data_IF_234577939180
#
_entry.id   IF_234577939180
#
_cell.length_a   1.000
_cell.length_b   1.000
_cell.length_c   1.000
_cell.angle_alpha   90.00
_cell.angle_beta   90.00
_cell.angle_gamma   90.00
#
_symmetry.space_group_name_H-M   'P 1'
#
loop_
_entity.id
_entity.type
_entity.pdbx_description
1 polymer ?
#
# COMPACT_ATOMS: atom_id res chain seq x y z
N UNK A 1 0.20 -23.91 7.07
CA UNK A 1 -0.50 -22.92 7.61
C UNK A 1 -1.67 -22.69 7.22
N UNK A 2 -2.84 -23.45 7.25
CA UNK A 2 -4.36 -23.20 6.74
C UNK A 2 -4.78 -21.59 6.96
N UNK A 3 -5.82 -21.07 5.40
CA UNK A 3 -5.96 -19.94 5.98
C UNK A 3 -7.19 -19.98 6.58
N UNK A 4 -7.21 -19.54 8.00
CA UNK A 4 -8.28 -19.15 8.63
C UNK A 4 -9.32 -18.31 7.37
N UNK A 5 -10.64 -19.25 7.72
CA UNK A 5 -11.92 -18.94 6.99
C UNK A 5 -12.32 -17.46 7.47
N UNK A 6 -12.45 -16.56 6.53
CA UNK A 6 -12.99 -15.23 6.79
C UNK A 6 -14.24 -14.77 7.57
N UNK A 7 -14.17 -13.77 8.55
CA UNK A 7 -15.49 -13.88 9.61
C UNK A 7 -16.77 -13.36 8.13
N UNK A 8 -17.72 -13.66 8.59
CA UNK A 8 -19.39 -13.28 8.08
C UNK A 8 -19.50 -12.10 8.17
N UNK A 9 -19.92 -11.78 7.17
CA UNK A 9 -19.82 -10.21 6.21
C UNK A 9 -20.70 -9.34 7.00
N UNK A 10 -21.23 -10.08 8.08
CA UNK A 10 -22.15 -8.94 9.24
C UNK A 10 -21.07 -8.24 10.06
N UNK A 11 -20.15 -10.01 10.83
CA UNK A 11 -18.91 -9.24 11.59
C UNK A 11 -18.06 -8.53 11.10
N UNK A 12 -18.47 -7.75 9.78
CA UNK A 12 -16.96 -6.96 8.87
C UNK A 12 -17.74 -5.23 9.36
N UNK A 13 -19.05 -4.96 9.48
CA UNK A 13 -19.24 -3.83 9.34
C UNK A 13 -19.52 -3.58 10.94
N UNK A 14 -19.69 -2.90 11.28
CA UNK A 14 -20.01 -1.94 12.52
C UNK A 14 -20.97 -1.08 12.63
N UNK A 15 -22.07 -1.23 13.42
CA UNK A 15 -22.95 -0.60 13.70
C UNK A 15 -22.78 0.58 14.97
N UNK A 16 -23.28 1.60 15.00
CA UNK A 16 -23.47 2.39 15.86
C UNK A 16 -23.42 2.55 17.41
N UNK A 17 -24.32 1.46 17.40
CA UNK A 17 -25.00 0.93 18.74
C UNK A 17 -23.69 -0.26 19.35
N UNK A 18 -22.55 -0.93 18.24
CA UNK A 18 -21.68 -1.35 18.82
C UNK A 18 -20.71 -0.64 18.91
N UNK A 19 -20.43 0.43 18.59
CA UNK A 19 -19.52 1.18 18.70
C UNK A 19 -19.43 1.99 20.02
N UNK A 20 -20.99 2.69 20.00
CA UNK A 20 -21.27 3.18 21.18
C UNK A 20 -20.92 1.85 22.85
N UNK A 21 -21.07 0.70 22.27
CA UNK A 21 -20.65 -0.42 23.66
C UNK A 21 -19.52 -1.02 23.54
N UNK A 22 -18.81 -0.63 22.59
CA UNK A 22 -17.07 -0.30 22.32
C UNK A 22 -16.42 0.87 23.20
N UNK A 23 -16.80 1.72 23.20
CA UNK A 23 -16.62 2.77 23.76
C UNK A 23 -16.98 3.13 25.01
N UNK A 24 -18.29 2.41 25.77
CA UNK A 24 -18.90 2.00 27.21
C UNK A 24 -17.79 0.96 28.10
N UNK A 25 -17.87 -0.19 26.93
CA UNK A 25 -16.77 -1.03 27.91
C UNK A 25 -15.35 -0.51 27.95
N UNK A 26 -14.71 0.05 27.25
CA UNK A 26 -13.47 0.46 27.59
C UNK A 26 -13.12 1.65 28.27
N UNK A 27 -13.94 2.84 28.03
CA UNK A 27 -13.84 3.86 28.72
C UNK A 27 -14.73 3.77 30.20
N UNK A 28 -15.53 3.25 30.16
CA UNK A 28 -16.39 3.17 31.59
C UNK A 28 -16.12 1.91 32.45
N UNK A 29 -15.65 0.70 31.71
CA UNK A 29 -15.74 -0.65 32.11
C UNK A 29 -14.06 -1.09 32.69
N UNK A 30 -13.38 -0.59 32.03
CA UNK A 30 -11.88 -0.67 32.01
C UNK A 30 -11.75 -2.07 31.49
N UNK A 31 -12.43 -2.75 30.49
CA UNK A 31 -12.07 -3.73 30.21
C UNK A 31 -10.90 -4.31 28.65
N UNK A 32 -10.87 -5.27 28.95
CA UNK A 32 -9.49 -5.55 27.99
C UNK A 32 -10.18 -5.74 26.93
N UNK A 33 -9.51 -5.19 25.65
CA UNK A 33 -10.13 -5.96 24.08
C UNK A 33 -10.43 -7.10 23.70
N UNK A 34 -9.44 -8.07 24.60
CA UNK A 34 -9.97 -9.79 24.68
C UNK A 34 -11.41 -10.13 25.19
N UNK A 35 -11.77 -9.28 26.40
CA UNK A 35 -12.96 -9.21 26.64
C UNK A 35 -14.30 -8.82 25.88
N UNK A 36 -13.56 -7.46 25.36
CA UNK A 36 -14.60 -6.90 24.17
C UNK A 36 -14.89 -7.74 23.54
N UNK A 37 -13.85 -7.95 23.08
CA UNK A 37 -14.37 -9.10 21.68
C UNK A 37 -15.05 -10.14 21.76
N UNK A 38 -15.04 -10.68 23.12
CA UNK A 38 -15.95 -11.95 23.51
C UNK A 38 -17.17 -11.22 24.37
N UNK A 39 -17.39 -10.18 24.43
CA UNK A 39 -18.93 -9.21 24.43
C UNK A 39 -19.70 -9.01 23.51
N UNK A 40 -18.96 -8.42 22.63
CA UNK A 40 -19.06 -8.32 20.87
C UNK A 40 -19.09 -9.06 19.81
N UNK A 41 -19.01 -10.26 20.13
CA UNK A 41 -18.24 -11.70 19.55
C UNK A 41 -17.63 -11.09 18.01
N UNK A 42 -16.49 -10.35 18.36
CA UNK A 42 -15.67 -9.93 17.70
C UNK A 42 -14.09 -10.42 17.72
N UNK A 43 -13.03 -10.54 17.18
CA UNK A 43 -12.07 -10.44 17.63
C UNK A 43 -11.34 -9.46 18.54
N UNK A 44 -10.45 -9.70 18.97
CA UNK A 44 -9.57 -8.39 19.70
C UNK A 44 -8.45 -7.43 18.76
N UNK A 45 -8.28 -8.17 17.55
CA UNK A 45 -7.66 -7.29 16.99
C UNK A 45 -8.38 -5.85 16.41
N UNK A 46 -9.87 -6.69 15.76
CA UNK A 46 -10.99 -6.18 15.29
C UNK A 46 -11.66 -4.70 15.96
N UNK A 47 -11.64 -5.10 17.49
CA UNK A 47 -12.28 -4.27 18.22
C UNK A 47 -10.89 -3.18 18.69
N UNK A 48 -9.63 -3.44 18.78
CA UNK A 48 -8.77 -2.91 18.84
C UNK A 48 -8.58 -1.61 17.99
N UNK A 49 -8.61 -2.61 16.60
CA UNK A 49 -8.52 -1.55 15.74
C UNK A 49 -9.83 -0.59 15.51
N UNK A 50 -10.75 -0.75 15.60
CA UNK A 50 -11.95 0.25 15.26
C UNK A 50 -12.33 1.08 16.83
N UNK A 51 -12.10 0.63 17.79
CA UNK A 51 -12.09 1.65 19.44
C UNK A 51 -10.58 2.75 18.72
N UNK A 52 -9.86 2.67 18.00
CA UNK A 52 -8.36 3.40 17.55
C UNK A 52 -9.29 4.47 16.74
N UNK A 53 -9.81 4.00 15.81
CA UNK A 53 -10.59 4.67 14.38
C UNK A 53 -11.81 5.21 15.36
N UNK A 54 -12.44 5.02 15.99
CA UNK A 54 -13.52 5.75 16.62
C UNK A 54 -13.01 6.91 18.00
N UNK A 55 -11.51 7.04 18.08
CA UNK A 55 -11.30 7.89 18.87
C UNK A 55 -10.46 8.93 17.78
N UNK A 56 -9.78 8.37 16.72
CA UNK A 56 -8.86 9.29 16.08
C UNK A 56 -10.37 10.02 15.17
N UNK A 57 -11.19 9.44 14.77
CA UNK A 57 -12.60 10.20 14.44
C UNK A 57 -13.02 11.83 15.42
N UNK A 58 -13.38 11.25 16.85
CA UNK A 58 -13.63 12.38 17.62
C UNK A 58 -12.62 13.18 17.54
N UNK A 59 -11.12 13.01 17.67
CA UNK A 59 -10.21 13.73 17.90
C UNK A 59 -10.00 14.96 16.38
N UNK A 60 -10.12 14.52 15.78
CA UNK A 60 -10.50 15.40 14.08
C UNK A 60 -11.64 15.89 13.96
N UNK A 61 -13.09 15.35 14.66
CA UNK A 61 -14.04 15.73 14.37
C UNK A 61 -14.33 17.17 15.71
N UNK A 62 -13.43 17.29 16.22
CA UNK A 62 -13.31 18.45 17.61
C UNK A 62 -12.61 19.38 16.70
N UNK A 63 -11.88 19.54 15.81
CA UNK A 63 -11.00 20.70 15.35
C UNK A 63 -11.82 21.47 14.05
N UNK A 64 -11.60 22.78 14.02
CA UNK A 64 -12.57 23.45 13.06
C UNK A 64 -10.98 23.80 12.03
N UNK A 65 -10.76 22.98 10.88
CA UNK A 65 -9.82 22.96 10.29
C UNK A 65 -10.11 24.19 8.89
N UNK A 66 -9.51 25.15 9.17
CA UNK A 66 -9.32 25.97 8.30
C UNK A 66 -8.04 26.33 7.29
N UNK A 67 -8.04 27.36 6.12
CA UNK A 67 -7.05 27.37 5.15
C UNK A 67 -5.52 27.40 5.75
N UNK A 68 -5.41 28.40 6.87
CA UNK A 68 -4.64 28.68 7.76
C UNK A 68 -3.54 27.48 8.17
N UNK A 69 -4.12 26.24 8.64
CA UNK A 69 -4.00 25.13 8.72
C UNK A 69 -3.52 24.17 8.01
N UNK A 70 -4.38 24.41 6.66
CA UNK A 70 -4.23 23.75 5.23
C UNK A 70 -2.49 23.89 5.08
N UNK A 71 -2.48 24.78 4.80
CA UNK A 71 -1.22 25.93 4.61
C UNK A 71 0.01 25.88 5.46
N UNK A 72 -0.16 25.95 6.97
CA UNK A 72 0.66 24.78 7.57
C UNK A 72 1.19 24.03 7.77
N UNK A 73 0.19 22.90 7.14
CA UNK A 73 0.59 21.85 6.85
C UNK A 73 1.47 21.26 5.80
N UNK A 74 1.07 22.25 4.47
CA UNK A 74 1.68 22.22 2.96
C UNK A 74 3.00 22.77 3.28
N UNK A 75 2.97 23.89 3.94
CA UNK A 75 4.22 24.39 3.80
C UNK A 75 5.11 23.35 4.69
N UNK A 76 4.75 22.86 6.25
CA UNK A 76 5.40 21.85 6.45
C UNK A 76 5.97 20.91 6.09
N UNK A 77 5.08 20.35 5.26
CA UNK A 77 5.36 19.23 4.12
C UNK A 77 6.58 19.55 3.00
N UNK A 78 5.97 21.21 2.85
CA UNK A 78 7.46 21.28 1.83
C UNK A 78 8.84 21.79 2.08
N UNK A 79 8.89 22.02 3.59
CA UNK A 79 10.38 22.32 4.08
C UNK A 79 10.42 20.46 4.59
N UNK A 80 10.02 19.47 4.13
CA UNK A 80 10.64 18.39 4.81
C UNK A 80 10.60 17.61 5.92
N UNK A 81 9.10 18.36 6.74
CA UNK A 81 9.16 17.71 7.97
C UNK A 81 8.12 16.83 8.49
N UNK A 82 8.17 15.89 9.29
CA UNK A 82 7.72 14.62 9.37
C UNK A 82 5.62 15.10 9.98
N UNK A 83 4.97 14.76 9.81
CA UNK A 83 3.89 14.92 10.13
C UNK A 83 3.57 15.57 11.45
N UNK A 84 4.35 14.28 12.65
CA UNK A 84 4.33 14.49 14.00
C UNK A 84 5.35 15.50 14.42
N UNK A 85 6.34 16.26 13.60
CA UNK A 85 6.70 17.67 14.22
C UNK A 85 6.23 18.78 13.46
N UNK A 86 5.24 18.52 12.25
CA UNK A 86 3.87 19.60 11.95
C UNK A 86 2.77 20.02 13.26
N UNK A 87 2.25 18.73 13.59
CA UNK A 87 1.15 18.68 14.40
C UNK A 87 2.01 19.43 15.74
N UNK A 88 3.33 19.04 16.01
CA UNK A 88 3.61 19.53 17.26
C UNK A 88 3.67 21.50 17.17
N UNK A 89 4.00 21.81 16.22
CA UNK A 89 4.23 22.80 15.73
C UNK A 89 2.60 23.85 15.74
N UNK A 90 1.66 22.83 15.26
CA UNK A 90 0.38 23.44 15.54
C UNK A 90 -0.32 23.14 16.58
N UNK A 91 0.74 22.55 17.74
CA UNK A 91 0.17 21.99 18.78
C UNK A 91 -1.26 20.92 18.58
N UNK A 92 -1.40 20.57 17.97
CA UNK A 92 -2.63 19.60 17.47
C UNK A 92 -2.15 17.82 17.67
N UNK A 93 -3.33 17.46 17.66
CA UNK A 93 -3.14 15.81 17.62
C UNK A 93 -2.83 15.44 16.45
N UNK A 94 -1.10 14.97 16.60
CA UNK A 94 -0.53 14.11 15.31
C UNK A 94 -1.26 13.35 14.49
N UNK A 95 -2.19 12.47 14.96
CA UNK A 95 -3.67 11.74 14.34
C UNK A 95 -4.80 12.62 13.61
N UNK A 96 -4.88 13.66 14.10
CA UNK A 96 -5.54 14.70 12.98
C UNK A 96 -5.14 15.02 12.30
N UNK A 97 -3.74 15.68 11.86
CA UNK A 97 -2.79 16.61 10.72
C UNK A 97 -2.46 15.47 9.97
N UNK A 98 -2.64 13.97 10.17
CA UNK A 98 -2.38 12.61 9.09
C UNK A 98 -3.75 12.24 8.38
N UNK A 99 -5.00 12.54 8.99
CA UNK A 99 -6.21 12.46 8.57
C UNK A 99 -6.49 13.31 7.82
N UNK A 100 -6.25 14.75 8.33
CA UNK A 100 -6.64 15.99 7.40
C UNK A 100 -5.44 16.15 6.08
N UNK A 101 -4.34 15.33 6.50
CA UNK A 101 -3.07 15.76 5.18
C UNK A 101 -3.57 14.32 4.12
N UNK A 102 -4.33 13.44 4.48
CA UNK A 102 -4.92 12.49 3.75
C UNK A 102 -6.13 13.48 3.11
N UNK A 103 -6.69 13.39 3.54
CA UNK A 103 -8.29 14.25 3.34
C UNK A 103 -7.52 15.39 2.13
N UNK A 104 -6.65 16.36 2.38
CA UNK A 104 -5.84 17.23 0.94
C UNK A 104 -5.50 16.77 0.02
N UNK A 105 -4.84 15.18 0.04
CA UNK A 105 -4.28 14.82 -1.09
C UNK A 105 -5.39 13.82 -1.76
N UNK A 106 -6.21 13.22 -1.31
CA UNK A 106 -7.63 13.00 -1.70
C UNK A 106 -8.71 13.48 -2.57
N UNK A 107 -8.46 15.17 -1.95
CA UNK A 107 -9.08 16.21 -3.02
C UNK A 107 -8.34 17.21 -3.59
N UNK A 108 -7.44 16.54 -3.86
CA UNK A 108 -6.02 17.11 -4.66
C UNK A 108 -5.60 18.45 -4.31
N UNK A 109 -6.08 19.04 -3.29
CA UNK A 109 -5.56 20.30 -2.26
C UNK A 109 -4.17 20.32 -2.14
N UNK A 110 -2.86 19.57 -2.51
CA UNK A 110 -1.81 19.52 -2.43
C UNK A 110 -1.32 19.90 -3.55
N UNK A 111 -0.36 20.51 -3.27
CA UNK A 111 0.43 21.03 -4.88
C UNK A 111 1.16 20.41 -5.06
N UNK A 112 1.75 19.93 -6.47
CA UNK A 112 2.31 18.88 -6.89
C UNK A 112 3.73 18.84 -6.37
N UNK A 113 4.47 20.34 -6.52
CA UNK A 113 5.55 20.28 -5.84
C UNK A 113 5.93 19.61 -4.34
N UNK A 114 5.50 19.58 -3.81
CA UNK A 114 5.04 18.97 -2.09
C UNK A 114 4.84 17.33 -2.45
N UNK A 115 4.03 17.05 -3.45
CA UNK A 115 4.00 15.52 -3.53
C UNK A 115 5.15 15.26 -3.69
N UNK A 116 6.01 15.65 -4.89
CA UNK A 116 6.93 15.14 -5.57
C UNK A 116 7.92 15.14 -4.74
N UNK A 117 8.43 15.92 -3.20
CA UNK A 117 8.72 15.82 -2.33
C UNK A 117 9.15 14.37 -1.18
N UNK A 118 7.76 14.23 -1.60
CA UNK A 118 7.50 13.13 -0.59
C UNK A 118 7.09 11.60 -1.36
N UNK A 119 7.06 11.62 -2.38
CA UNK A 119 7.04 10.63 -3.73
C UNK A 119 8.50 9.98 -3.94
N UNK A 120 9.19 10.90 -3.83
CA UNK A 120 10.56 10.54 -3.68
C UNK A 120 10.88 9.30 -3.08
N UNK A 121 11.09 8.33 -3.30
CA UNK A 121 12.11 7.21 -3.54
C UNK A 121 12.89 7.47 -4.62
N UNK A 122 13.57 8.08 -3.82
CA UNK A 122 14.96 8.45 -4.69
C UNK A 122 14.86 7.53 -5.65
N UNK A 123 14.88 8.27 -6.89
CA UNK A 123 15.16 7.12 -8.54
C UNK A 123 15.99 6.28 -8.04
N UNK A 124 14.92 4.94 -8.21
CA UNK A 124 15.12 3.55 -7.56
C UNK A 124 16.06 3.43 -8.99
N UNK A 125 17.14 3.37 -9.20
CA UNK A 125 18.25 3.14 -10.53
C UNK A 125 18.07 1.59 -10.27
N UNK A 126 17.95 0.88 -11.29
CA UNK A 126 18.49 -0.38 -11.27
C UNK A 126 19.37 -0.35 -12.47
N UNK A 127 20.88 -0.98 -11.61
CA UNK A 127 21.73 -1.40 -12.74
C UNK A 127 21.72 -2.66 -13.80
N UNK A 128 22.26 -2.80 -15.24
CA UNK A 128 22.22 -3.92 -16.30
C UNK A 128 22.35 -5.36 -15.03
N UNK A 129 23.44 -5.36 -14.35
CA UNK A 129 23.45 -6.31 -13.76
C UNK A 129 22.27 -6.94 -12.20
N UNK A 130 22.22 -5.82 -11.70
CA UNK A 130 20.67 -6.25 -10.96
C UNK A 130 18.97 -6.48 -11.89
N UNK A 131 18.95 -5.83 -13.21
CA UNK A 131 18.29 -6.43 -13.67
C UNK A 131 18.52 -7.78 -14.45
N UNK A 132 19.54 -8.36 -14.76
CA UNK A 132 19.94 -9.33 -14.85
C UNK A 132 19.44 -10.61 -13.79
N UNK A 133 19.81 -10.00 -12.50
CA UNK A 133 19.57 -10.72 -11.56
C UNK A 133 18.25 -11.21 -10.93
N UNK A 134 17.45 -10.33 -10.98
CA UNK A 134 16.25 -10.16 -11.33
C UNK A 134 15.42 -11.24 -12.20
N UNK A 135 16.08 -11.33 -13.50
CA UNK A 135 15.29 -12.04 -14.60
C UNK A 135 15.88 -13.33 -14.48
N UNK A 136 17.11 -13.66 -14.07
CA UNK A 136 17.87 -15.07 -14.18
C UNK A 136 16.81 -15.98 -12.57
N UNK A 137 16.36 -14.94 -11.56
CA UNK A 137 15.68 -15.57 -10.70
C UNK A 137 13.99 -15.61 -10.94
N UNK A 138 13.49 -15.03 -12.00
CA UNK A 138 12.36 -14.93 -12.65
C UNK A 138 12.16 -16.41 -13.08
N UNK A 139 12.98 -16.16 -13.79
CA UNK A 139 13.34 -17.40 -15.04
C UNK A 139 13.38 -18.75 -14.64
N UNK A 140 13.47 -18.67 -13.28
CA UNK A 140 13.79 -20.00 -12.56
C UNK A 140 11.92 -20.50 -12.18
N UNK A 141 11.03 -19.84 -12.55
CA UNK A 141 9.60 -20.34 -12.00
C UNK A 141 9.33 -19.76 -10.58
N UNK A 142 10.28 -18.63 -10.10
CA UNK A 142 9.41 -18.39 -8.26
C UNK A 142 8.34 -17.00 -8.81
N UNK A 143 7.71 -17.36 -8.34
CA UNK A 143 6.44 -15.81 -7.88
C UNK A 143 6.98 -14.90 -7.32
N UNK A 144 6.36 -13.61 -6.97
CA UNK A 144 6.94 -12.32 -6.61
C UNK A 144 7.31 -12.55 -5.32
N UNK A 145 6.70 -13.24 -4.32
CA UNK A 145 7.30 -13.38 -3.36
C UNK A 145 8.40 -14.26 -3.04
N UNK A 146 8.70 -15.02 -3.58
CA UNK A 146 10.14 -15.87 -3.79
C UNK A 146 11.07 -15.20 -4.07
N UNK A 147 11.13 -14.18 -5.13
CA UNK A 147 11.58 -13.53 -6.23
C UNK A 147 12.05 -12.31 -4.65
N UNK A 148 11.29 -11.34 -4.37
CA UNK A 148 11.46 -10.67 -3.52
C UNK A 148 12.26 -10.97 -1.79
N UNK A 149 12.22 -12.37 -1.49
CA UNK A 149 12.93 -12.94 -0.39
C UNK A 149 14.32 -13.05 -0.77
N UNK A 150 14.43 -13.60 -2.24
CA UNK A 150 15.71 -14.40 -2.72
C UNK A 150 16.53 -13.29 -3.20
N UNK A 151 16.36 -12.21 -3.48
CA UNK A 151 17.21 -10.78 -4.33
C UNK A 151 16.70 -9.57 -3.74
N UNK A 152 17.99 -8.75 -2.97
CA UNK A 152 17.92 -7.83 -2.02
C UNK A 152 19.24 -7.18 -2.47
N UNK A 153 18.70 -6.04 -2.72
CA UNK A 153 19.28 -4.62 -3.30
C UNK A 153 19.57 -3.47 -2.20
N UNK A 154 20.82 -2.72 -2.14
CA UNK A 154 20.96 -1.88 -1.38
C UNK A 154 20.00 -0.50 -1.98
N UNK A 155 19.51 -0.01 -0.94
CA UNK A 155 18.49 1.36 -1.21
C UNK A 155 17.35 0.62 -2.11
N UNK A 156 16.85 -0.68 -2.66
CA UNK A 156 15.65 -0.51 -3.25
C UNK A 156 14.53 -1.62 -2.05
N UNK A 157 13.55 -1.06 -2.18
CA UNK A 157 12.30 -1.88 -1.18
C UNK A 157 11.70 -3.26 -2.40
N UNK A 158 11.42 -4.07 -1.42
CA UNK A 158 10.68 -5.09 -2.16
C UNK A 158 9.72 -4.81 -3.32
N UNK A 159 8.56 -3.73 -3.51
CA UNK A 159 8.23 -2.91 -4.32
C UNK A 159 8.89 -2.53 -5.58
N UNK A 160 9.83 -1.64 -5.10
CA UNK A 160 10.85 -1.42 -6.60
C UNK A 160 11.26 -2.95 -7.55
N UNK A 161 11.71 -3.98 -6.65
CA UNK A 161 12.30 -4.86 -7.43
C UNK A 161 10.68 -5.88 -8.29
N UNK A 162 9.50 -5.91 -7.36
CA UNK A 162 8.51 -6.05 -8.47
C UNK A 162 8.19 -5.54 -9.53
N UNK A 163 8.21 -3.62 -9.11
CA UNK A 163 7.46 -2.83 -10.06
C UNK A 163 9.02 -2.92 -11.42
N UNK A 164 10.40 -3.30 -11.55
CA UNK A 164 10.74 -3.20 -12.00
C UNK A 164 11.27 -4.67 -12.49
N UNK A 165 11.14 -6.20 -12.26
CA UNK A 165 10.40 -6.99 -12.69
C UNK A 165 9.45 -7.30 -13.58
N UNK A 166 8.29 -6.26 -13.13
CA UNK A 166 7.34 -6.44 -14.27
C UNK A 166 7.19 -5.34 -15.72
N UNK A 167 8.43 -4.47 -15.17
CA UNK A 167 8.81 -3.52 -16.48
C UNK A 167 9.50 -4.54 -17.58
N UNK A 168 10.46 -5.46 -17.25
CA UNK A 168 11.74 -6.12 -18.16
C UNK A 168 10.74 -6.64 -18.39
N UNK A 169 9.66 -7.70 -17.77
CA UNK A 169 9.03 -8.89 -18.46
C UNK A 169 8.04 -8.13 -19.27
N UNK A 170 6.91 -7.23 -19.01
CA UNK A 170 5.87 -7.03 -19.50
C UNK A 170 5.96 -5.99 -21.10
N UNK A 171 7.07 -5.11 -20.60
CA UNK A 171 7.47 -4.06 -21.80
C UNK A 171 8.21 -4.56 -22.56
N UNK A 172 9.00 -5.94 -22.63
CA UNK A 172 9.62 -6.63 -23.53
C UNK A 172 11.15 -6.37 -23.27
N UNK A 173 11.49 -5.75 -22.73
CA UNK A 173 13.06 -5.12 -22.33
C UNK A 173 13.91 -6.50 -23.50
N UNK A 174 14.85 -5.97 -24.00
CA UNK A 174 15.64 -6.24 -25.05
C UNK A 174 16.67 -7.38 -24.12
N UNK A 175 16.91 -7.56 -23.09
CA UNK A 175 17.72 -8.30 -22.18
C UNK A 175 16.71 -9.67 -21.51
N UNK A 176 15.33 -9.12 -21.55
CA UNK A 176 14.45 -10.28 -21.03
C UNK A 176 14.30 -11.40 -22.51
N UNK A 177 13.92 -10.80 -23.80
CA UNK A 177 13.99 -11.01 -25.13
C UNK A 177 14.75 -12.13 -25.69
N UNK A 178 16.76 -11.43 -25.20
CA UNK A 178 17.44 -12.10 -25.23
C UNK A 178 17.92 -13.49 -24.19
N UNK A 179 17.39 -13.00 -23.37
CA UNK A 179 17.21 -14.17 -22.20
C UNK A 179 16.44 -15.29 -22.63
N UNK A 180 15.38 -14.96 -23.57
CA UNK A 180 14.47 -16.14 -23.51
C UNK A 180 15.12 -17.00 -25.07
N UNK A 181 16.19 -16.18 -25.58
CA UNK A 181 16.51 -16.29 -27.15
C UNK A 181 15.79 -16.05 -28.59
N UNK A 182 15.03 -14.83 -27.81
CA UNK A 182 14.20 -14.53 -29.42
C UNK A 182 15.28 -13.48 -29.42
N UNK A 183 16.62 -13.67 -30.03
CA UNK A 183 17.31 -12.70 -30.70
C UNK A 183 16.49 -11.86 -31.75
N UNK A 184 17.02 -10.74 -31.95
CA UNK A 184 16.46 -9.44 -33.27
C UNK A 184 16.71 -9.98 -34.35
N UNK A 185 15.49 -10.52 -34.87
CA UNK A 185 15.32 -11.30 -36.47
C UNK A 185 14.42 -10.58 -36.42
N UNK A 186 14.58 -10.09 -37.80
CA UNK A 186 13.92 -9.16 -38.91
C UNK A 186 12.37 -10.01 -39.03
N UNK A 187 11.04 -8.45 -39.12
CA UNK A 187 10.21 -8.91 -39.96
C UNK A 187 9.79 -10.27 -39.99
N UNK A 188 9.12 -10.82 -39.63
CA UNK A 188 8.43 -11.94 -40.83
C UNK A 188 7.74 -12.88 -39.72
N UNK A 189 7.97 -13.22 -38.17
CA UNK A 189 7.42 -14.28 -37.04
C UNK A 189 5.95 -14.19 -36.63
N UNK A 190 5.04 -13.55 -36.91
CA UNK A 190 3.51 -13.40 -36.37
C UNK A 190 3.16 -14.79 -36.65
N UNK A 191 3.51 -15.70 -36.96
CA UNK A 191 2.90 -17.05 -37.26
C UNK A 191 3.26 -18.26 -36.65
N UNK A 192 4.59 -17.79 -36.10
CA UNK A 192 5.34 -19.04 -35.40
C UNK A 192 4.86 -19.17 -33.62
N UNK A 193 4.51 -17.63 -33.32
CA UNK A 193 4.16 -17.00 -31.70
C UNK A 193 2.80 -17.60 -32.08
N UNK A 194 1.58 -18.10 -32.73
CA UNK A 194 0.45 -18.61 -32.39
C UNK A 194 0.51 -19.91 -32.47
N UNK A 195 1.78 -21.01 -32.65
CA UNK A 195 1.72 -22.31 -32.73
C UNK A 195 2.55 -22.26 -31.19
N UNK A 196 3.17 -21.78 -31.03
CA UNK A 196 4.04 -22.16 -29.85
C UNK A 196 3.14 -21.52 -28.32
N UNK A 197 2.45 -20.66 -28.51
CA UNK A 197 1.36 -20.57 -27.36
C UNK A 197 0.02 -21.23 -27.83
N UNK A 198 0.46 -22.58 -27.16
CA UNK A 198 -1.03 -23.40 -26.86
C UNK A 198 -2.18 -22.93 -26.30
N UNK A 199 -3.19 -22.94 -26.71
CA UNK A 199 -4.38 -22.78 -26.93
C UNK A 199 -4.46 -21.96 -25.64
N UNK A 200 -5.57 -20.42 -25.04
CA UNK A 200 -5.50 -20.06 -24.66
C UNK A 200 -6.67 -21.24 -22.84
N UNK A 201 -5.83 -21.03 -22.18
CA UNK A 201 -6.67 -22.33 -21.03
C UNK A 201 -7.70 -21.54 -20.26
N UNK A 202 -8.33 -20.51 -20.67
CA UNK A 202 -9.89 -20.19 -20.35
C UNK A 202 -10.77 -19.32 -21.14
N UNK A 203 -11.61 -20.11 -21.78
CA UNK A 203 -12.80 -20.19 -22.67
C UNK A 203 -13.55 -19.24 -22.42
N UNK A 204 -13.51 -17.64 -21.61
CA UNK A 204 -14.92 -17.18 -21.08
C UNK A 204 -14.09 -15.26 -21.29
N UNK A 205 -13.78 -15.06 -22.35
CA UNK A 205 -13.78 -13.89 -23.28
C UNK A 205 -15.00 -13.44 -24.26
N UNK A 206 -15.81 -13.55 -24.47
CA UNK A 206 -16.76 -13.06 -25.21
C UNK A 206 -17.28 -11.92 -25.26
#
# INVERSE_FOLDING_TARGET
MEPQPRPPAELRRWTKEEEHQLIRLRDQDHKDFKDIGATLNRSKAATQSRYYAIKQRQHSSAIDWTPEHDHTIIDGRRRGLPLKAIATEMQMPPEAVAERWSTLQRLKQVPEDVLVIWRRKGDVNFSPEEDETILKVWMQGPDDEQLVRTVRFEGKSQADIRERRSELVYRHSALYLSMLGVGEGKEGETDALKSALGTPKYGWMK
#
